data_IF_589992043461
#
_entry.id   IF_589992043461
#
_cell.length_a   1.000
_cell.length_b   1.000
_cell.length_c   1.000
_cell.angle_alpha   90.00
_cell.angle_beta   90.00
_cell.angle_gamma   90.00
#
_symmetry.space_group_name_H-M   'P 1'
#
loop_
_entity.id
_entity.type
_entity.pdbx_description
1 polymer ?
#
# COMPACT_ATOMS: atom_id res chain seq x y z
N UNK A 1 -6.05 -2.45 0.32
CA UNK A 1 -6.04 -1.08 -0.58
C UNK A 1 -5.26 -1.48 -1.76
N UNK A 2 -4.40 -2.23 -2.09
CA UNK A 2 -3.88 -1.73 -3.26
C UNK A 2 -4.81 -2.49 -4.47
N UNK A 3 -4.80 -3.89 -3.65
CA UNK A 3 -6.06 -4.92 -4.44
C UNK A 3 -7.19 -4.33 -5.04
N UNK A 4 -7.28 -3.88 -3.87
CA UNK A 4 -9.43 -3.03 -4.53
C UNK A 4 -8.82 -1.88 -5.26
N UNK A 5 -7.60 -1.11 -5.48
CA UNK A 5 -7.51 -0.29 -6.04
C UNK A 5 -7.47 -0.23 -7.28
N UNK A 6 -6.60 -1.23 -7.96
CA UNK A 6 -6.48 -2.22 -9.16
C UNK A 6 -7.95 -1.93 -9.90
N UNK A 7 -8.61 -2.89 -8.99
CA UNK A 7 -10.53 -3.23 -9.29
C UNK A 7 -11.17 -1.73 -9.54
N UNK A 8 -10.88 -0.87 -8.67
CA UNK A 8 -11.72 0.50 -8.45
C UNK A 8 -11.09 1.31 -9.76
N UNK A 9 -10.02 1.91 -10.02
CA UNK A 9 -9.12 2.66 -10.30
C UNK A 9 -9.54 2.71 -11.56
N UNK A 10 -8.98 1.93 -12.28
CA UNK A 10 -8.96 1.07 -14.28
C UNK A 10 -10.24 1.44 -14.37
N UNK A 11 -11.60 0.81 -13.96
CA UNK A 11 -12.58 1.17 -14.41
C UNK A 11 -12.97 2.83 -14.76
N UNK A 12 -12.86 3.41 -13.26
CA UNK A 12 -13.41 4.94 -13.36
C UNK A 12 -12.65 5.26 -14.51
N UNK A 13 -10.81 5.22 -14.41
CA UNK A 13 -9.73 5.84 -15.78
C UNK A 13 -10.49 5.88 -17.01
N UNK A 14 -10.99 4.64 -17.51
CA UNK A 14 -12.12 4.26 -18.60
C UNK A 14 -13.52 4.40 -18.69
N UNK A 15 -14.05 5.24 -17.89
CA UNK A 15 -15.04 5.67 -17.77
C UNK A 15 -15.28 7.15 -18.55
N UNK A 16 -13.50 8.21 -17.49
CA UNK A 16 -13.49 9.09 -17.83
C UNK A 16 -12.61 9.42 -19.18
N UNK A 17 -11.67 8.40 -19.76
CA UNK A 17 -11.23 8.32 -20.93
C UNK A 17 -11.98 9.30 -22.21
N UNK A 18 -11.05 9.82 -22.74
CA UNK A 18 -11.10 10.56 -24.05
C UNK A 18 -10.49 10.26 -25.11
N UNK A 19 -10.31 9.72 -25.86
CA UNK A 19 -9.15 9.47 -26.81
C UNK A 19 -8.75 11.36 -27.32
N UNK A 20 -7.54 11.61 -27.61
CA UNK A 20 -7.36 12.85 -28.41
C UNK A 20 -7.81 12.70 -29.83
N UNK A 21 -8.18 13.62 -30.34
CA UNK A 21 -8.82 14.15 -31.64
C UNK A 21 -7.44 13.97 -32.88
N UNK A 22 -7.63 12.78 -33.50
CA UNK A 22 -6.74 11.81 -34.75
C UNK A 22 -7.16 13.12 -35.82
N UNK A 23 -5.87 14.01 -36.38
CA UNK A 23 -6.19 14.82 -37.88
C UNK A 23 -5.64 14.09 -38.65
N UNK A 24 -5.20 12.89 -39.17
CA UNK A 24 -4.50 11.90 -39.83
C UNK A 24 -3.31 11.51 -39.75
N UNK A 25 -2.92 10.73 -40.65
CA UNK A 25 -1.72 10.06 -41.28
C UNK A 25 -0.34 11.30 -41.16
N UNK A 26 0.79 11.16 -41.10
CA UNK A 26 1.64 12.53 -41.18
C UNK A 26 1.85 13.09 -41.93
N UNK A 27 1.58 12.49 -43.61
CA UNK A 27 1.65 13.07 -44.89
C UNK A 27 0.62 13.63 -45.30
N UNK A 28 -0.80 13.34 -44.64
CA UNK A 28 -1.97 13.83 -44.74
C UNK A 28 -2.28 15.42 -44.39
N UNK A 29 -1.48 15.75 -43.30
CA UNK A 29 -1.66 16.88 -42.63
C UNK A 29 0.20 17.90 -42.91
N UNK A 30 -0.14 18.52 -42.86
CA UNK A 30 0.85 20.27 -42.89
C UNK A 30 1.41 20.78 -41.79
N UNK A 31 2.30 20.29 -41.28
CA UNK A 31 3.52 20.36 -40.17
C UNK A 31 3.99 21.62 -39.70
N UNK A 32 3.48 22.74 -39.11
CA UNK A 32 4.35 23.82 -39.37
C UNK A 32 5.28 23.48 -37.61
N UNK A 33 6.51 24.07 -37.90
CA UNK A 33 7.16 23.82 -36.27
C UNK A 33 7.85 25.02 -36.35
N UNK A 34 7.21 25.92 -34.60
CA UNK A 34 7.68 27.21 -34.51
C UNK A 34 8.20 26.89 -32.81
N UNK A 35 9.04 27.37 -32.52
CA UNK A 35 9.87 26.99 -31.82
C UNK A 35 10.49 25.86 -30.73
N UNK A 36 10.01 24.82 -31.14
CA UNK A 36 10.25 23.54 -31.34
C UNK A 36 8.97 22.65 -30.74
N UNK A 37 7.77 23.76 -31.05
CA UNK A 37 6.99 22.96 -30.93
C UNK A 37 5.96 22.22 -33.15
N UNK A 38 5.24 21.50 -32.30
CA UNK A 38 4.49 21.28 -34.15
C UNK A 38 3.14 21.70 -33.69
N UNK A 39 2.78 22.42 -35.02
CA UNK A 39 1.68 23.33 -34.99
C UNK A 39 0.45 22.46 -36.33
N UNK A 40 -0.52 22.72 -36.65
CA UNK A 40 -1.45 22.62 -37.87
C UNK A 40 -2.39 23.65 -37.86
N UNK A 41 -2.44 24.34 -39.17
CA UNK A 41 -3.33 25.20 -39.18
C UNK A 41 -4.94 24.72 -39.20
N UNK A 42 -5.76 24.89 -38.11
CA UNK A 42 -7.20 24.47 -37.98
C UNK A 42 -7.81 25.38 -38.48
N UNK A 43 -8.56 25.91 -39.44
CA UNK A 43 -9.55 26.59 -39.46
C UNK A 43 -8.95 28.39 -39.19
N UNK A 44 -8.16 28.17 -39.64
CA UNK A 44 -7.15 29.96 -39.17
C UNK A 44 -6.40 30.11 -38.32
N UNK A 45 -6.28 29.31 -36.79
CA UNK A 45 -5.91 28.92 -35.82
C UNK A 45 -4.86 28.10 -36.10
N UNK A 46 -3.50 28.62 -35.94
CA UNK A 46 -2.56 27.63 -35.09
C UNK A 46 -2.69 26.65 -33.88
N UNK A 47 -3.04 25.28 -34.37
CA UNK A 47 -2.76 24.61 -32.82
C UNK A 47 -2.01 23.41 -32.59
N UNK A 48 -1.36 23.27 -31.37
CA UNK A 48 -0.30 22.06 -31.26
C UNK A 48 -0.74 21.01 -31.08
N UNK A 49 -0.06 19.99 -32.32
CA UNK A 49 -0.21 18.82 -32.13
C UNK A 49 0.98 17.79 -31.88
N UNK A 50 0.46 16.73 -31.10
CA UNK A 50 2.13 15.62 -31.40
C UNK A 50 1.45 14.47 -32.20
N UNK A 51 2.98 14.31 -33.20
CA UNK A 51 3.08 13.09 -34.15
C UNK A 51 3.66 11.68 -32.96
N UNK A 52 2.42 10.38 -32.72
CA UNK A 52 2.67 9.47 -32.61
C UNK A 52 3.07 8.64 -33.40
N UNK A 53 4.21 8.07 -33.35
CA UNK A 53 4.99 6.96 -34.28
C UNK A 53 4.81 5.29 -33.61
N UNK A 54 5.25 4.83 -34.28
CA UNK A 54 4.51 2.66 -33.71
C UNK A 54 5.69 2.61 -32.33
N UNK A 55 6.69 3.39 -32.00
CA UNK A 55 7.31 3.65 -30.82
C UNK A 55 6.55 4.13 -29.28
N UNK A 56 5.68 5.04 -30.28
CA UNK A 56 4.41 5.95 -29.20
C UNK A 56 3.35 4.96 -28.90
N UNK A 57 3.22 4.66 -29.78
CA UNK A 57 2.05 3.73 -29.58
C UNK A 57 1.41 2.69 -27.90
N UNK A 58 3.20 1.84 -27.84
CA UNK A 58 3.13 1.46 -27.14
C UNK A 58 3.00 2.38 -25.40
N UNK A 59 3.04 3.68 -25.92
CA UNK A 59 3.03 4.18 -24.41
C UNK A 59 1.64 4.68 -24.48
N UNK A 60 0.61 4.85 -25.49
CA UNK A 60 -0.52 5.24 -25.08
C UNK A 60 -1.72 4.35 -23.98
N UNK A 61 -2.64 4.98 -23.42
CA UNK A 61 -3.50 4.56 -22.39
C UNK A 61 -4.53 3.04 -23.68
N UNK A 62 -4.76 4.12 -24.48
CA UNK A 62 -5.57 2.76 -25.48
C UNK A 62 -4.62 3.36 -27.09
N UNK A 63 -4.70 2.06 -27.66
CA UNK A 63 -4.03 2.55 -28.96
C UNK A 63 -4.78 2.78 -29.89
N UNK A 64 -3.94 3.29 -30.70
CA UNK A 64 -4.62 4.27 -31.57
C UNK A 64 -4.14 4.23 -33.17
N UNK A 65 -4.50 4.62 -34.05
CA UNK A 65 -3.70 4.56 -35.44
C UNK A 65 -2.51 5.76 -35.37
N UNK A 66 -0.97 5.07 -36.22
CA UNK A 66 -0.04 5.82 -35.94
C UNK A 66 -0.38 7.75 -36.66
N UNK A 67 0.14 8.63 -36.72
CA UNK A 67 0.24 9.73 -37.48
C UNK A 67 -0.26 11.16 -36.43
N UNK A 68 -1.35 12.27 -36.20
CA UNK A 68 -1.21 13.50 -36.13
C UNK A 68 -2.24 13.29 -35.26
N UNK A 69 -2.11 13.66 -33.71
CA UNK A 69 -2.78 14.20 -32.64
C UNK A 69 -2.96 15.31 -32.12
N UNK A 70 -4.11 16.24 -31.71
CA UNK A 70 -4.57 17.40 -31.53
C UNK A 70 -4.20 17.63 -29.74
N UNK A 71 -3.39 18.61 -29.38
CA UNK A 71 -3.38 18.58 -28.04
C UNK A 71 -3.96 19.35 -27.22
N UNK A 72 -4.53 18.60 -26.19
CA UNK A 72 -5.89 19.50 -25.19
C UNK A 72 -7.35 18.68 -25.82
N UNK A 73 -7.25 17.88 -26.92
CA UNK A 73 -8.20 17.48 -26.51
C UNK A 73 -8.42 16.28 -26.66
N UNK A 74 -7.79 15.23 -25.91
CA UNK A 74 -8.32 13.91 -25.13
C UNK A 74 -7.93 14.21 -23.66
N UNK A 75 -7.95 13.53 -22.85
CA UNK A 75 -7.82 13.21 -20.99
C UNK A 75 -7.96 11.27 -21.10
N UNK A 76 -7.08 11.03 -20.34
CA UNK A 76 -6.34 9.77 -19.66
C UNK A 76 -7.63 9.76 -18.27
N UNK A 77 -8.54 10.70 -18.36
CA UNK A 77 -9.78 10.68 -17.20
C UNK A 77 -8.83 10.48 -15.94
N UNK A 78 -7.79 10.42 -15.53
CA UNK A 78 -7.08 10.10 -14.30
C UNK A 78 -7.84 11.17 -12.88
N UNK A 79 -7.60 12.29 -13.07
CA UNK A 79 -8.13 13.54 -12.26
C UNK A 79 -9.69 13.45 -11.80
N UNK A 80 -10.09 12.89 -12.79
CA UNK A 80 -11.72 12.61 -12.83
C UNK A 80 -11.66 11.33 -12.24
N UNK A 81 -11.40 10.38 -12.07
CA UNK A 81 -11.50 8.89 -11.62
C UNK A 81 -11.02 9.09 -9.97
N UNK A 82 -10.06 9.99 -9.77
CA UNK A 82 -9.24 10.39 -8.40
C UNK A 82 -10.63 11.40 -7.36
N UNK A 83 -11.36 12.17 -8.19
CA UNK A 83 -12.51 12.89 -7.60
C UNK A 83 -13.80 12.15 -7.38
N UNK A 84 -14.30 11.06 -8.21
CA UNK A 84 -15.25 10.42 -7.85
C UNK A 84 -14.83 9.39 -6.95
N UNK A 85 -13.67 8.59 -6.55
CA UNK A 85 -13.08 8.41 -5.71
C UNK A 85 -13.48 8.92 -4.48
N UNK A 86 -12.94 10.02 -4.61
CA UNK A 86 -12.45 10.89 -2.98
C UNK A 86 -13.86 11.14 -3.17
N UNK A 87 -15.26 11.45 -3.35
CA UNK A 87 -16.63 11.52 -3.57
C UNK A 87 -17.30 10.43 -2.44
N UNK A 88 -16.76 9.24 -3.50
CA UNK A 88 -17.75 7.98 -2.52
C UNK A 88 -16.91 7.67 -1.22
N UNK A 89 -15.70 7.88 -1.33
CA UNK A 89 -15.03 7.54 0.46
C UNK A 89 -15.65 8.98 1.46
N UNK A 90 -15.59 9.77 0.58
CA UNK A 90 -16.43 10.91 1.94
C UNK A 90 -17.67 10.70 2.23
N UNK A 91 -18.48 10.31 1.22
CA UNK A 91 -20.02 9.63 1.82
C UNK A 91 -20.01 8.47 2.52
N UNK A 92 -19.00 7.42 1.99
CA UNK A 92 -18.62 6.39 3.48
C UNK A 92 -18.28 6.94 4.27
N UNK A 93 -17.38 7.70 4.15
CA UNK A 93 -16.52 7.76 6.10
C UNK A 93 -17.83 8.85 6.57
N UNK A 94 -18.36 9.84 6.08
CA UNK A 94 -19.84 10.05 6.41
C UNK A 94 -20.79 9.59 7.41
N UNK A 95 -21.12 8.56 6.74
CA UNK A 95 -22.16 7.44 6.57
C UNK A 95 -21.76 6.81 8.11
N UNK A 96 -20.68 6.20 8.22
CA UNK A 96 -19.82 5.87 9.43
C UNK A 96 -19.31 6.51 10.50
N UNK A 97 -19.05 7.74 10.08
CA UNK A 97 -18.84 8.69 11.23
C UNK A 97 -20.45 8.73 12.08
N UNK A 98 -21.75 8.70 11.38
CA UNK A 98 -22.78 9.28 12.21
C UNK A 98 -23.06 8.05 12.71
N UNK A 99 -22.81 6.85 11.97
CA UNK A 99 -23.32 5.51 12.66
C UNK A 99 -22.93 5.09 13.95
N UNK A 100 -21.50 5.29 14.28
CA UNK A 100 -20.34 5.02 15.08
C UNK A 100 -21.39 5.32 16.50
N UNK A 101 -21.26 5.13 17.67
CA UNK A 101 -21.35 5.72 18.60
C UNK A 101 -20.78 4.78 20.05
N UNK A 102 -20.22 5.67 20.91
CA UNK A 102 -19.78 4.87 22.11
C UNK A 102 -20.71 4.41 23.19
N UNK A 103 -20.78 3.08 23.28
CA UNK A 103 -21.65 2.69 24.70
C UNK A 103 -21.54 3.77 25.65
N UNK A 104 -22.54 4.03 26.30
CA UNK A 104 -22.39 4.79 27.79
C UNK A 104 -21.77 4.19 28.65
N UNK A 105 -21.73 5.05 29.57
CA UNK A 105 -20.81 4.95 30.65
C UNK A 105 -21.47 3.29 31.63
N UNK A 106 -20.67 2.55 31.88
CA UNK A 106 -21.46 1.37 32.88
C UNK A 106 -22.39 0.18 31.89
N UNK A 107 -22.33 0.34 30.76
CA UNK A 107 -22.98 -0.28 29.71
C UNK A 107 -21.98 -1.74 29.53
N UNK A 108 -22.89 -2.82 29.57
CA UNK A 108 -22.75 -4.07 29.75
C UNK A 108 -22.97 -4.67 28.92
N UNK A 109 -22.96 -5.71 28.16
CA UNK A 109 -23.94 -6.37 26.93
C UNK A 109 -24.72 -7.45 28.13
N UNK A 110 -25.90 -7.45 27.48
CA UNK A 110 -26.94 -8.18 28.05
C UNK A 110 -26.12 -9.61 28.13
N UNK A 111 -26.03 -10.94 29.29
CA UNK A 111 -26.11 -12.07 29.54
C UNK A 111 -24.10 -12.20 29.73
N UNK A 112 -23.41 -10.42 29.49
CA UNK A 112 -21.79 -10.08 29.72
C UNK A 112 -21.43 -10.08 31.43
N UNK A 113 -21.12 -11.33 31.81
CA UNK A 113 -20.88 -11.69 33.14
C UNK A 113 -18.70 -11.38 32.95
N UNK A 114 -18.17 -10.77 33.74
CA UNK A 114 -17.02 -10.43 33.46
C UNK A 114 -16.09 -11.48 33.92
N UNK A 115 -15.11 -11.85 33.12
CA UNK A 115 -14.50 -12.96 33.23
C UNK A 115 -13.80 -12.77 35.07
N UNK A 116 -13.66 -14.22 35.82
CA UNK A 116 -12.81 -14.72 36.61
C UNK A 116 -11.48 -14.00 36.76
N UNK A 117 -11.71 -13.20 38.11
CA UNK A 117 -9.78 -12.43 37.98
C UNK A 117 -8.72 -13.71 37.83
N UNK A 118 -8.39 -15.06 38.66
CA UNK A 118 -7.82 -16.27 37.71
C UNK A 118 -7.80 -16.30 36.25
N UNK A 119 -8.76 -15.86 35.61
CA UNK A 119 -8.38 -15.95 33.85
C UNK A 119 -8.74 -14.69 33.59
N UNK A 120 -8.08 -13.60 34.12
CA UNK A 120 -7.57 -12.27 33.23
C UNK A 120 -6.00 -12.78 33.10
N UNK A 121 -5.23 -12.11 31.77
CA UNK A 121 -4.35 -12.16 31.63
C UNK A 121 -3.64 -10.96 32.60
N UNK A 122 -2.21 -11.31 32.87
CA UNK A 122 -1.45 -10.79 33.88
C UNK A 122 -1.13 -9.15 33.11
N UNK A 123 -0.98 -8.83 31.93
CA UNK A 123 -0.75 -7.81 31.02
C UNK A 123 -2.03 -7.10 30.60
N UNK A 124 -3.29 -7.39 30.72
CA UNK A 124 -4.76 -6.42 30.66
C UNK A 124 -4.60 -5.41 32.25
N UNK A 125 -4.49 -4.16 32.00
CA UNK A 125 -4.59 -2.75 32.98
C UNK A 125 -6.07 -3.04 33.64
N UNK A 126 -6.27 -3.10 34.46
CA UNK A 126 -7.69 -2.73 35.38
C UNK A 126 -7.59 -0.67 35.07
N UNK A 127 -6.59 -0.78 34.84
CA UNK A 127 -7.34 1.52 34.97
C UNK A 127 -7.10 1.53 33.47
N UNK A 128 -7.87 2.99 33.56
CA UNK A 128 -7.62 3.74 32.28
C UNK A 128 -7.05 4.56 32.50
N UNK A 129 -5.87 4.97 31.87
CA UNK A 129 -4.68 6.08 31.75
C UNK A 129 -4.97 6.95 30.57
N UNK A 130 -5.05 7.72 31.11
CA UNK A 130 -5.62 9.74 30.23
C UNK A 130 -4.35 9.52 29.36
N UNK A 131 -4.94 10.30 28.05
CA UNK A 131 -3.88 10.13 27.09
C UNK A 131 -2.59 11.05 26.87
N UNK A 132 -2.63 12.06 27.84
CA UNK A 132 -1.42 12.56 27.84
C UNK A 132 -0.40 12.12 29.01
N UNK A 133 -0.95 11.55 30.00
CA UNK A 133 -0.23 10.16 31.28
C UNK A 133 0.51 9.35 30.23
N UNK A 134 -0.45 8.67 29.50
CA UNK A 134 -0.17 7.59 28.37
C UNK A 134 1.48 8.20 27.70
N UNK A 135 1.41 9.30 27.03
CA UNK A 135 3.14 9.96 26.41
C UNK A 135 3.81 9.91 27.63
N UNK A 136 3.76 9.97 29.19
CA UNK A 136 5.06 10.34 29.66
C UNK A 136 5.95 8.89 30.25
N UNK A 137 5.07 7.96 29.59
CA UNK A 137 5.15 6.63 29.94
C UNK A 137 6.05 6.17 29.06
N UNK A 138 7.09 5.12 29.85
CA UNK A 138 8.22 4.40 28.51
C UNK A 138 7.34 3.43 27.68
N UNK A 139 6.15 2.74 28.11
CA UNK A 139 5.65 1.96 27.62
C UNK A 139 5.23 2.20 26.16
N UNK A 140 4.90 3.67 26.18
CA UNK A 140 4.21 4.14 25.02
C UNK A 140 5.38 4.09 24.27
N UNK A 141 6.51 5.30 24.13
CA UNK A 141 7.59 4.56 23.44
C UNK A 141 8.33 3.33 23.13
N UNK A 142 8.37 2.71 23.97
CA UNK A 142 8.65 0.99 23.68
C UNK A 142 7.90 0.17 21.90
N UNK A 143 6.15 0.60 22.59
CA UNK A 143 5.34 0.44 21.58
C UNK A 143 5.44 1.23 20.17
N UNK A 144 6.20 2.23 20.42
CA UNK A 144 5.93 3.24 19.23
C UNK A 144 7.39 3.28 18.59
N UNK A 145 8.53 2.73 19.05
CA UNK A 145 9.63 1.96 18.73
C UNK A 145 9.44 0.78 17.51
N UNK A 146 8.67 0.09 18.28
CA UNK A 146 8.35 -1.25 17.92
C UNK A 146 7.37 -1.52 16.43
N UNK A 147 6.56 -0.10 16.66
CA UNK A 147 5.44 -0.35 15.68
C UNK A 147 6.72 0.49 14.18
N UNK A 148 6.79 1.21 14.69
CA UNK A 148 7.95 2.40 13.77
C UNK A 148 9.02 1.20 13.32
N UNK A 149 9.80 0.60 13.15
CA UNK A 149 10.76 -0.04 13.09
C UNK A 149 9.86 -1.75 12.03
N UNK A 150 9.10 -2.27 12.48
CA UNK A 150 7.90 -2.99 12.32
C UNK A 150 7.52 -2.75 10.75
N UNK A 151 6.71 -1.05 10.45
CA UNK A 151 6.34 -0.69 9.76
C UNK A 151 7.22 -0.14 8.41
N UNK A 152 8.87 0.30 9.15
CA UNK A 152 9.46 0.96 8.46
C UNK A 152 10.29 -0.09 7.37
N UNK A 153 10.88 -1.06 7.71
CA UNK A 153 10.46 -2.39 6.86
C UNK A 153 9.85 -2.66 5.61
N UNK A 154 8.77 -2.60 6.05
CA UNK A 154 7.15 -3.30 5.18
C UNK A 154 7.32 -2.15 3.86
N UNK A 155 7.24 -1.06 4.75
CA UNK A 155 6.62 0.11 3.52
C UNK A 155 8.17 0.25 2.52
N UNK A 156 9.19 0.24 3.38
CA UNK A 156 10.37 -0.03 2.07
C UNK A 156 10.24 -0.74 0.77
N UNK A 157 9.94 -2.16 1.68
CA UNK A 157 9.85 -3.06 0.29
C UNK A 157 8.80 -2.67 -0.51
N UNK A 158 8.00 -2.14 0.01
CA UNK A 158 6.33 -2.24 -0.79
C UNK A 158 6.86 -1.26 -1.42
N UNK A 159 7.43 -0.02 -1.58
CA UNK A 159 7.51 1.18 -2.53
C UNK A 159 8.24 0.48 -3.81
N UNK A 160 9.55 -0.41 -3.73
CA UNK A 160 10.12 -0.90 -4.81
C UNK A 160 9.42 -2.23 -5.38
N UNK A 161 8.44 -3.04 -4.55
CA UNK A 161 8.22 -4.63 -5.04
C UNK A 161 7.99 -4.72 -5.94
N UNK A 162 7.87 -3.97 -7.14
CA UNK A 162 7.74 -4.44 -8.48
C UNK A 162 8.77 -4.09 -9.17
N UNK A 163 9.56 -3.48 -9.06
CA UNK A 163 10.86 -3.25 -9.48
C UNK A 163 11.78 -3.93 -9.32
N UNK A 164 11.97 -4.58 -7.69
CA UNK A 164 12.62 -5.77 -7.24
C UNK A 164 12.62 -7.19 -8.11
N UNK A 165 11.19 -7.24 -8.05
CA UNK A 165 10.70 -8.68 -8.79
C UNK A 165 11.44 -9.01 -10.19
N UNK A 166 11.47 -7.60 -10.91
CA UNK A 166 11.20 -7.54 -12.59
C UNK A 166 13.39 -7.18 -12.47
N UNK A 167 13.88 -6.73 -11.17
CA UNK A 167 15.38 -6.41 -11.93
C UNK A 167 15.71 -7.56 -11.09
N UNK A 168 15.35 -8.44 -10.27
CA UNK A 168 16.38 -9.50 -9.62
C UNK A 168 15.81 -10.86 -10.26
N UNK A 169 14.44 -10.99 -10.65
CA UNK A 169 14.11 -12.33 -11.65
C UNK A 169 13.92 -11.81 -13.41
N UNK A 170 13.28 -10.36 -13.76
CA UNK A 170 12.84 -10.65 -15.23
C UNK A 170 14.02 -10.96 -16.03
N UNK A 171 15.22 -10.57 -15.59
CA UNK A 171 16.46 -11.06 -16.75
C UNK A 171 16.91 -12.49 -16.46
N UNK A 172 17.26 -13.29 -15.55
CA UNK A 172 17.54 -14.39 -14.96
C UNK A 172 16.26 -15.06 -15.68
N UNK A 173 15.11 -15.20 -15.51
CA UNK A 173 13.53 -15.90 -15.65
C UNK A 173 12.84 -15.08 -16.76
N UNK A 174 13.53 -14.70 -17.21
CA UNK A 174 12.48 -13.61 -18.20
C UNK A 174 11.17 -14.61 -19.43
N UNK A 175 11.06 -16.04 -19.14
CA UNK A 175 9.64 -17.04 -19.44
C UNK A 175 9.13 -16.87 -18.82
N UNK A 176 9.59 -16.53 -17.15
CA UNK A 176 8.34 -16.70 -15.93
C UNK A 176 7.66 -15.46 -15.72
N UNK A 177 9.29 -14.25 -15.43
CA UNK A 177 8.91 -12.90 -14.43
C UNK A 177 8.71 -11.82 -15.74
N UNK A 178 7.84 -11.79 -15.92
CA UNK A 178 7.21 -10.80 -17.13
C UNK A 178 6.68 -9.22 -16.30
N UNK A 179 5.89 -8.30 -16.91
CA UNK A 179 5.54 -7.20 -16.46
C UNK A 179 4.30 -7.87 -15.45
N UNK A 180 3.46 -8.51 -16.11
CA UNK A 180 2.02 -9.19 -15.81
C UNK A 180 2.47 -9.90 -14.33
N UNK A 181 3.28 -10.90 -14.26
CA UNK A 181 3.69 -11.25 -13.29
C UNK A 181 4.14 -10.59 -11.80
N UNK A 182 5.32 -9.69 -12.18
CA UNK A 182 5.68 -8.70 -11.60
C UNK A 182 4.62 -7.51 -10.85
N UNK A 183 3.52 -7.24 -11.44
CA UNK A 183 1.78 -6.67 -11.24
C UNK A 183 1.24 -7.58 -10.44
N UNK A 184 1.26 -8.92 -10.65
CA UNK A 184 0.54 -9.92 -9.86
C UNK A 184 0.83 -10.07 -8.43
N UNK A 185 2.12 -10.00 -8.32
CA UNK A 185 2.86 -10.28 -7.07
C UNK A 185 3.05 -8.75 -6.21
N UNK A 186 2.48 -7.40 -6.87
CA UNK A 186 2.16 -6.76 -5.95
C UNK A 186 0.66 -6.61 -5.30
N UNK A 187 0.08 -7.56 -5.80
CA UNK A 187 -1.54 -7.34 -5.87
C UNK A 187 -1.51 -8.53 -4.89
N UNK A 188 -0.70 -9.71 -4.59
CA UNK A 188 -0.29 -10.39 -3.59
C UNK A 188 0.02 -10.14 -2.21
N UNK A 189 0.78 -8.84 -2.37
CA UNK A 189 1.66 -8.29 -0.96
C UNK A 189 0.49 -7.94 -0.64
N UNK A 190 -0.38 -7.09 -1.58
CA UNK A 190 -1.68 -6.71 -0.47
C UNK A 190 -2.38 -7.42 -0.11
N UNK A 191 -2.73 -9.17 -0.71
CA UNK A 191 -3.49 -10.06 -0.32
C UNK A 191 -3.22 -10.74 0.81
N UNK A 192 -1.76 -10.45 0.99
CA UNK A 192 -1.42 -11.64 2.07
C UNK A 192 -1.28 -10.41 3.67
N UNK A 193 -1.31 -9.28 3.10
CA UNK A 193 -1.20 -8.46 4.38
C UNK A 193 -2.38 -7.86 4.49
N UNK A 194 -3.84 -8.33 3.86
CA UNK A 194 -5.26 -8.28 4.13
C UNK A 194 -5.40 -9.62 5.47
N UNK A 195 -4.68 -10.58 4.89
CA UNK A 195 -4.94 -11.72 5.40
C UNK A 195 -4.42 -12.12 6.94
N UNK A 196 -3.18 -11.10 6.86
CA UNK A 196 -2.00 -10.77 7.94
C UNK A 196 -2.46 -10.16 9.02
N UNK A 197 -3.68 -9.25 8.73
CA UNK A 197 -4.43 -8.44 9.79
C UNK A 197 -5.20 -9.20 10.19
N UNK A 198 -5.82 -10.17 9.88
CA UNK A 198 -6.99 -10.71 10.17
C UNK A 198 -6.36 -12.24 11.40
N UNK A 199 -5.36 -13.23 10.31
CA UNK A 199 -4.91 -13.69 11.52
C UNK A 199 -3.93 -13.27 12.25
N UNK A 200 -2.95 -12.63 12.63
CA UNK A 200 -2.40 -12.02 13.52
C UNK A 200 -3.21 -11.32 14.71
N UNK A 201 -4.16 -10.72 14.44
CA UNK A 201 -4.70 -9.89 15.46
C UNK A 201 -6.21 -11.14 16.33
N UNK A 202 -6.46 -12.18 15.55
CA UNK A 202 -7.13 -13.45 16.32
C UNK A 202 -5.80 -14.21 16.95
N UNK A 203 -4.69 -14.61 16.28
CA UNK A 203 -3.74 -15.70 16.72
C UNK A 203 -3.23 -14.37 18.53
N UNK A 204 -3.04 -13.09 18.15
CA UNK A 204 -2.53 -12.88 18.95
C UNK A 204 -3.22 -12.84 20.22
N UNK A 205 -4.72 -12.36 20.29
CA UNK A 205 -5.92 -13.08 21.41
C UNK A 205 -5.33 -14.44 22.28
N UNK A 206 -4.98 -15.51 21.14
CA UNK A 206 -4.39 -16.94 22.18
C UNK A 206 -2.79 -16.82 22.31
N UNK A 207 -2.37 -16.62 21.41
CA UNK A 207 -0.69 -16.05 22.04
C UNK A 207 -0.03 -15.29 22.83
N UNK A 208 -0.93 -13.97 23.11
CA UNK A 208 -0.14 -12.69 23.75
C UNK A 208 0.08 -12.03 22.96
N UNK A 209 0.05 -10.68 23.17
CA UNK A 209 0.39 -9.43 22.36
C UNK A 209 1.49 -9.11 22.19
N UNK A 210 2.42 -9.71 23.68
CA UNK A 210 3.86 -9.18 23.29
C UNK A 210 4.39 -10.61 22.77
N UNK A 211 4.12 -11.75 22.44
CA UNK A 211 5.08 -12.75 22.22
C UNK A 211 4.89 -12.69 20.56
N UNK A 212 3.48 -12.44 20.16
CA UNK A 212 3.07 -11.69 19.22
C UNK A 212 4.33 -10.80 17.92
N UNK A 213 4.30 -10.13 19.15
CA UNK A 213 5.71 -8.82 18.38
C UNK A 213 6.90 -9.27 18.32
N UNK A 214 7.18 -10.60 19.52
CA UNK A 214 8.78 -11.06 19.43
C UNK A 214 8.68 -12.04 18.37
N UNK A 215 7.31 -12.61 17.76
CA UNK A 215 7.58 -13.98 16.66
C UNK A 215 8.09 -12.21 15.42
N UNK A 216 7.16 -11.39 15.17
CA UNK A 216 7.19 -10.33 13.89
C UNK A 216 8.87 -10.08 13.83
N UNK A 217 9.15 -9.56 14.94
CA UNK A 217 10.75 -9.22 14.89
C UNK A 217 11.74 -10.17 15.05
N UNK A 218 11.85 -11.49 15.55
CA UNK A 218 12.51 -12.59 15.39
C UNK A 218 12.45 -13.20 13.95
N UNK A 219 11.47 -13.90 13.97
CA UNK A 219 11.05 -14.01 12.32
C UNK A 219 11.32 -13.16 11.09
N UNK A 220 10.70 -12.13 11.29
CA UNK A 220 11.28 -10.83 10.65
C UNK A 220 12.71 -10.87 10.42
N UNK A 221 13.33 -10.55 10.97
CA UNK A 221 15.07 -10.55 11.10
C UNK A 221 15.49 -11.78 9.80
N UNK A 222 15.08 -12.48 10.49
CA UNK A 222 15.58 -14.53 9.39
C UNK A 222 15.01 -14.20 8.01
N UNK A 223 13.60 -13.59 7.78
CA UNK A 223 13.32 -13.57 6.67
C UNK A 223 13.90 -12.54 5.50
N UNK A 224 14.00 -10.97 6.13
CA UNK A 224 14.47 -10.12 5.41
C UNK A 224 16.09 -10.28 5.38
N UNK A 225 16.66 -10.80 6.03
CA UNK A 225 18.56 -11.66 5.64
C UNK A 225 18.23 -12.58 4.48
N UNK A 226 17.14 -13.25 4.48
CA UNK A 226 17.03 -14.46 3.41
C UNK A 226 16.53 -13.93 1.65
N UNK A 227 16.23 -12.78 1.80
CA UNK A 227 15.73 -11.80 0.54
C UNK A 227 17.33 -11.20 -0.33
N UNK A 228 18.02 -10.87 0.63
CA UNK A 228 19.36 -10.75 -0.24
C UNK A 228 20.26 -11.98 -0.98
N UNK A 229 19.86 -13.13 0.00
CA UNK A 229 20.33 -14.34 0.12
C UNK A 229 19.91 -15.49 -1.43
N UNK A 230 18.65 -15.01 -1.16
CA UNK A 230 18.00 -15.70 -2.30
C UNK A 230 17.77 -14.53 -3.93
N UNK A 231 18.08 -13.57 -3.63
CA UNK A 231 18.40 -12.62 -5.13
C UNK A 231 19.78 -13.27 -5.19
N UNK A 232 20.91 -13.13 -4.73
CA UNK A 232 22.02 -13.34 -5.09
C UNK A 232 22.18 -15.23 -5.66
N UNK A 233 21.84 -15.56 -5.08
CA UNK A 233 21.76 -17.61 -5.14
C UNK A 233 21.03 -17.64 -7.06
N UNK A 234 19.97 -16.73 -7.49
CA UNK A 234 18.70 -16.65 -8.56
C UNK A 234 20.23 -16.11 -9.33
N UNK A 235 20.96 -14.96 -9.19
CA UNK A 235 22.05 -14.72 -10.35
C UNK A 235 23.09 -15.63 -10.33
N UNK A 236 23.68 -17.07 -9.33
CA UNK A 236 24.55 -17.84 -9.69
C UNK A 236 23.39 -19.32 -10.26
N UNK A 237 22.70 -19.62 -9.92
CA UNK A 237 22.05 -20.55 -10.24
C UNK A 237 20.50 -20.24 -10.55
N UNK A 238 20.21 -20.05 -11.97
CA UNK A 238 18.83 -19.67 -12.36
C UNK A 238 17.95 -20.59 -12.57
N UNK A 239 17.20 -21.15 -11.19
CA UNK A 239 16.53 -22.27 -10.77
C UNK A 239 15.34 -21.32 -10.19
N UNK A 240 14.06 -21.83 -10.79
CA UNK A 240 12.56 -21.38 -9.86
C UNK A 240 12.43 -21.95 -8.49
N UNK A 241 13.57 -22.40 -7.86
CA UNK A 241 13.60 -22.48 -6.64
C UNK A 241 13.54 -21.37 -5.72
N UNK A 242 14.60 -20.07 -5.99
CA UNK A 242 14.99 -19.12 -5.28
C UNK A 242 13.46 -17.80 -5.36
N UNK A 243 13.31 -18.05 -6.84
CA UNK A 243 12.16 -17.32 -6.97
C UNK A 243 11.01 -17.89 -5.80
N UNK A 244 10.62 -19.40 -5.93
CA UNK A 244 9.66 -19.45 -4.95
C UNK A 244 10.06 -19.37 -3.53
N UNK A 245 11.37 -19.50 -3.42
CA UNK A 245 11.54 -18.68 -2.08
C UNK A 245 11.74 -17.83 -1.39
N UNK A 246 11.99 -16.78 -2.23
CA UNK A 246 11.71 -15.18 -2.18
C UNK A 246 10.26 -14.95 -2.38
N UNK A 247 9.63 -15.13 -3.22
CA UNK A 247 8.17 -15.18 -3.38
C UNK A 247 7.95 -15.42 -1.99
N UNK A 248 7.74 -16.73 -1.35
CA UNK A 248 7.09 -17.05 0.09
C UNK A 248 7.84 -16.86 1.19
N UNK A 249 8.82 -16.08 1.38
CA UNK A 249 9.97 -14.93 2.44
C UNK A 249 8.96 -13.57 2.19
N UNK A 250 8.91 -13.06 1.17
CA UNK A 250 7.91 -11.99 1.14
C UNK A 250 6.63 -11.79 1.23
N UNK A 251 5.92 -13.02 0.92
CA UNK A 251 4.22 -12.94 1.14
C UNK A 251 4.66 -13.28 2.93
N UNK A 252 5.22 -13.80 3.39
CA UNK A 252 5.09 -13.96 5.08
C UNK A 252 5.52 -12.65 5.77
N UNK A 253 6.56 -11.95 5.54
CA UNK A 253 6.70 -10.56 5.85
C UNK A 253 5.41 -9.72 5.78
N UNK A 254 4.87 -9.85 4.54
CA UNK A 254 3.87 -8.72 4.61
C UNK A 254 2.48 -9.32 5.61
N UNK A 255 2.26 -10.28 5.56
CA UNK A 255 1.32 -10.94 6.96
C UNK A 255 1.55 -10.06 8.13
N UNK A 256 2.97 -9.96 8.41
CA UNK A 256 3.61 -10.33 9.37
C UNK A 256 3.44 -8.44 9.67
N UNK A 257 3.77 -7.34 8.56
CA UNK A 257 3.89 -6.15 8.17
C UNK A 257 1.85 -5.88 8.78
N UNK A 258 1.37 -6.21 7.95
CA UNK A 258 -0.32 -6.01 8.09
C UNK A 258 -0.54 -6.87 9.65
N UNK A 259 -0.09 -7.52 10.21
CA UNK A 259 -0.14 -8.29 11.69
C UNK A 259 -0.02 -7.11 12.44
N UNK A 260 1.07 -6.48 12.71
CA UNK A 260 1.30 -5.58 13.52
C UNK A 260 0.50 -4.33 12.91
N UNK A 261 0.13 -3.81 12.56
CA UNK A 261 -0.98 -2.93 12.48
C UNK A 261 -2.42 -3.20 13.27
N UNK A 262 -2.33 -4.59 13.02
CA UNK A 262 -3.89 -5.69 13.37
C UNK A 262 -3.92 -5.32 14.94
N UNK A 263 -2.90 -5.50 15.58
CA UNK A 263 -2.52 -5.84 17.03
C UNK A 263 -2.73 -4.80 17.56
N UNK A 264 -1.77 -4.34 17.28
CA UNK A 264 -1.40 -2.76 17.83
C UNK A 264 -2.86 -1.78 18.79
N UNK A 265 -3.40 -1.74 18.13
CA UNK A 265 -4.73 -0.85 18.91
C UNK A 265 -5.43 -1.97 20.24
N UNK A 266 -5.23 -3.16 20.01
CA UNK A 266 -5.97 -3.98 20.74
C UNK A 266 -4.24 -4.12 21.79
N UNK A 267 -3.34 -4.29 21.77
CA UNK A 267 -2.29 -3.91 22.87
C UNK A 267 -2.16 -3.08 23.48
N UNK A 268 -2.29 -1.85 22.95
CA UNK A 268 -2.53 -0.14 23.57
C UNK A 268 -4.21 -0.01 24.31
N UNK A 269 -5.20 -1.17 24.21
CA UNK A 269 -6.02 -1.02 25.34
C UNK A 269 -5.62 -1.91 26.42
N UNK A 270 -4.62 -3.33 26.07
CA UNK A 270 -4.82 -3.65 26.92
C UNK A 270 -3.60 -3.41 28.01
N UNK A 271 -2.49 -2.32 27.70
CA UNK A 271 -1.70 -1.70 28.52
C UNK A 271 -2.38 -0.28 29.77
N UNK A 272 -2.92 0.45 28.26
CA UNK A 272 -3.85 1.64 29.13
C UNK A 272 -5.09 1.70 29.24
N UNK A 273 -5.72 0.81 28.21
CA UNK A 273 -7.17 0.65 29.04
C UNK A 273 -7.60 1.15 27.53
N UNK A 274 -9.51 1.00 27.72
CA UNK A 274 -10.13 1.11 26.34
C UNK A 274 -10.48 2.32 26.52
N UNK A 275 -10.71 2.97 27.05
CA UNK A 275 -11.39 4.61 27.32
C UNK A 275 -10.76 5.49 26.29
N UNK A 276 -9.60 5.71 26.50
CA UNK A 276 -8.52 6.57 25.83
C UNK A 276 -8.06 6.17 25.00
N UNK A 277 -7.65 4.93 24.30
CA UNK A 277 -6.88 4.35 23.38
C UNK A 277 -7.20 4.78 21.85
N UNK A 278 -8.23 4.95 21.38
CA UNK A 278 -8.83 5.62 20.25
C UNK A 278 -7.17 7.29 19.91
N UNK A 279 -7.58 7.87 21.13
CA UNK A 279 -6.69 9.04 21.47
C UNK A 279 -5.03 8.71 21.10
N UNK A 280 -4.74 7.23 21.70
CA UNK A 280 -3.56 7.18 22.21
C UNK A 280 -3.18 6.34 21.18
N UNK A 281 -3.57 5.54 20.28
CA UNK A 281 -3.40 5.30 19.19
C UNK A 281 -3.32 6.15 17.89
N UNK A 282 -4.10 6.88 17.70
CA UNK A 282 -3.75 8.41 16.98
C UNK A 282 -2.31 8.80 17.19
N UNK A 283 -2.25 9.30 18.66
CA UNK A 283 -0.22 9.69 18.65
C UNK A 283 0.60 8.69 18.28
N UNK A 284 0.06 7.41 18.32
CA UNK A 284 1.58 6.29 17.76
C UNK A 284 1.76 6.10 16.64
N UNK A 285 0.51 6.54 15.86
CA UNK A 285 0.18 6.67 14.40
C UNK A 285 1.62 7.59 14.07
N UNK A 286 2.29 8.51 14.60
CA UNK A 286 3.47 9.29 14.50
C UNK A 286 4.34 8.45 13.92
N UNK A 287 4.23 6.99 14.78
CA UNK A 287 5.57 6.50 14.35
C UNK A 287 5.64 5.93 12.86
N UNK A 288 3.93 5.66 12.49
CA UNK A 288 3.72 4.96 10.98
C UNK A 288 4.16 6.26 9.94
N UNK A 289 3.85 7.58 10.48
CA UNK A 289 4.96 8.56 9.74
C UNK A 289 5.68 9.01 9.29
N UNK A 290 6.66 8.30 10.81
CA UNK A 290 8.37 8.84 10.39
C UNK A 290 8.69 7.60 9.96
N UNK A 291 8.30 6.06 9.48
CA UNK A 291 8.65 5.21 9.13
C UNK A 291 8.17 5.42 7.48
N UNK A 292 7.41 6.06 7.29
CA UNK A 292 7.10 6.44 5.93
C UNK A 292 8.22 7.10 5.07
N UNK A 293 8.95 8.21 6.02
CA UNK A 293 9.90 8.98 5.69
C UNK A 293 11.33 8.14 5.72
N UNK A 294 11.49 7.65 6.48
CA UNK A 294 12.55 6.50 6.97
C UNK A 294 13.19 4.97 6.13
N UNK A 295 11.91 4.38 5.46
CA UNK A 295 12.09 3.55 4.77
C UNK A 295 12.78 3.80 3.78
N UNK A 296 11.65 4.29 2.64
CA UNK A 296 12.40 5.44 1.26
C UNK A 296 13.30 5.68 1.77
N UNK A 297 13.91 6.67 2.19
CA UNK A 297 15.30 6.76 2.25
C UNK A 297 16.22 5.84 2.42
N UNK A 298 16.15 4.95 3.48
CA UNK A 298 17.13 3.98 3.89
C UNK A 298 16.65 3.13 2.72
N UNK A 299 16.33 2.83 1.78
CA UNK A 299 16.91 2.03 0.46
C UNK A 299 17.29 2.93 -0.64
N UNK A 300 16.75 4.28 -0.79
CA UNK A 300 17.31 5.12 -1.75
C UNK A 300 18.90 5.60 -1.26
N UNK A 301 19.20 5.84 -0.20
CA UNK A 301 20.47 6.20 0.14
C UNK A 301 21.54 5.19 0.53
N UNK A 302 21.52 4.09 0.61
CA UNK A 302 21.82 3.11 0.90
C UNK A 302 22.69 2.18 -0.52
#
# INVERSE_FOLDING_TARGET
GAMIAKFMIEPFIKIYYKAPEYLGAVDAVELITESGRRLVEIAGELREVVVVGANDLAGMYAPGPEGVYLVGTGTVGVAQAFFTLGAIYFVIMLCAAFGYRVPREGWKPAGWEPPAEDKQKSMITQHHVHIDEALKTRQFYQLWVILCFNVTAGIGVLGVAKTMMSEIFGSTLPHIVDAAFASTYVLMISLFNMIGRIFWASSSDYLGRRNTYWIFFTLGIILYCSIPYTAQQVSVNPSVVWLVYFYAATMLIFTMYGGGFATIPAYLADIFGTKYVGGIHGRLLTAWASAGVFGPLAITSL
#
